data_IF_874601449603
#
_entry.id   IF_874601449603
#
_cell.length_a   1.000
_cell.length_b   1.000
_cell.length_c   1.000
_cell.angle_alpha   90.00
_cell.angle_beta   90.00
_cell.angle_gamma   90.00
#
_symmetry.space_group_name_H-M   'P 1'
#
loop_
_entity.id
_entity.type
_entity.pdbx_description
1 polymer ?
#
# COMPACT_ATOMS: atom_id res chain seq x y z
N UNK A 1 3.30 -10.93 -8.88
CA UNK A 1 4.38 -10.89 -7.55
C UNK A 1 4.37 -10.07 -6.86
N UNK A 2 4.88 -10.26 -5.74
CA UNK A 2 5.16 -9.20 -4.50
C UNK A 2 6.09 -8.03 -5.38
N UNK A 3 7.10 -8.43 -5.66
CA UNK A 3 8.15 -7.95 -6.65
C UNK A 3 7.80 -6.91 -7.50
N UNK A 4 6.34 -7.29 -8.14
CA UNK A 4 5.89 -6.41 -9.80
C UNK A 4 5.42 -5.40 -8.82
N UNK A 5 4.44 -5.73 -7.67
CA UNK A 5 3.61 -4.86 -7.20
C UNK A 5 4.12 -3.70 -6.29
N UNK A 6 5.44 -4.14 -5.94
CA UNK A 6 6.72 -3.14 -5.20
C UNK A 6 7.45 -1.97 -6.49
N UNK A 7 7.43 -2.68 -7.81
CA UNK A 7 7.77 -2.01 -8.82
C UNK A 7 6.90 -0.86 -9.70
N UNK A 8 5.33 -1.64 -9.41
CA UNK A 8 4.29 -0.66 -9.83
C UNK A 8 4.05 0.52 -8.74
N UNK A 9 4.41 0.43 -7.79
CA UNK A 9 4.43 1.00 -6.60
C UNK A 9 5.36 2.36 -6.85
N UNK A 10 6.93 1.90 -6.98
CA UNK A 10 7.74 3.13 -7.47
C UNK A 10 7.66 3.85 -8.17
N UNK A 11 6.65 3.05 -9.77
CA UNK A 11 6.55 3.69 -10.87
C UNK A 11 5.82 4.91 -10.40
N UNK A 12 4.10 4.34 -9.91
CA UNK A 12 3.30 5.23 -9.52
C UNK A 12 3.76 5.89 -8.87
N UNK A 13 4.60 5.91 -7.72
CA UNK A 13 5.02 7.02 -6.54
C UNK A 13 5.97 8.36 -7.89
N UNK A 14 6.94 8.04 -8.64
CA UNK A 14 7.30 8.74 -9.42
C UNK A 14 6.48 9.67 -10.21
N UNK A 15 5.51 9.09 -10.71
CA UNK A 15 4.75 10.12 -11.77
C UNK A 15 3.66 10.38 -10.63
N UNK A 16 3.30 10.02 -9.69
CA UNK A 16 2.38 11.37 -8.68
C UNK A 16 3.44 12.23 -8.09
N UNK A 17 4.69 12.08 -7.43
CA UNK A 17 5.68 12.78 -7.52
C UNK A 17 6.20 13.94 -7.98
N UNK A 18 6.08 13.71 -9.38
CA UNK A 18 6.11 14.74 -10.49
C UNK A 18 4.70 15.61 -10.91
N UNK A 19 3.81 15.24 -10.40
CA UNK A 19 2.46 15.56 -10.55
C UNK A 19 2.59 17.11 -9.18
N UNK A 20 2.86 16.38 -8.30
CA UNK A 20 3.00 17.11 -6.83
C UNK A 20 3.99 18.35 -6.76
N UNK A 21 5.41 18.36 -7.57
CA UNK A 21 5.92 19.41 -8.03
C UNK A 21 5.96 20.52 -8.54
N UNK A 22 4.79 19.55 -9.57
CA UNK A 22 4.41 21.19 -10.67
C UNK A 22 3.08 21.47 -10.14
N UNK A 23 1.92 21.11 -9.03
CA UNK A 23 0.92 21.71 -8.19
C UNK A 23 0.37 20.47 -7.03
N UNK A 24 1.25 21.01 -5.78
CA UNK A 24 1.27 20.65 -4.62
C UNK A 24 -0.50 20.92 -3.85
N UNK A 25 -1.15 21.83 -4.43
CA UNK A 25 -2.65 22.05 -3.89
C UNK A 25 -3.54 20.80 -4.31
N UNK A 26 -3.00 20.52 -5.36
CA UNK A 26 -4.06 19.33 -5.82
C UNK A 26 -3.58 18.52 -6.03
N UNK A 27 -1.97 17.90 -5.54
CA UNK A 27 -1.71 16.40 -5.94
C UNK A 27 -2.10 15.94 -5.10
N UNK A 28 -2.51 15.58 -3.89
CA UNK A 28 -3.52 14.64 -2.71
C UNK A 28 -5.09 14.54 -3.40
N UNK A 29 -5.55 15.17 -4.68
CA UNK A 29 -6.62 14.86 -5.02
C UNK A 29 -6.45 14.95 -6.24
N UNK A 30 -5.69 14.04 -7.23
CA UNK A 30 -5.54 13.68 -8.29
C UNK A 30 -5.57 12.12 -8.39
N UNK A 31 -6.06 11.39 -9.98
CA UNK A 31 -5.82 10.46 -10.10
C UNK A 31 -4.23 9.87 -10.19
N UNK A 32 -3.23 10.45 -9.97
CA UNK A 32 -1.85 10.00 -9.73
C UNK A 32 -1.81 9.34 -8.42
N UNK A 33 -2.50 10.64 -7.62
CA UNK A 33 -2.15 10.04 -5.97
C UNK A 33 -3.04 8.76 -5.72
N UNK A 34 -4.64 8.67 -6.38
CA UNK A 34 -5.47 7.61 -6.19
C UNK A 34 -4.74 6.21 -6.44
N UNK A 35 -3.89 6.19 -7.40
CA UNK A 35 -3.12 5.07 -8.55
C UNK A 35 -1.67 4.94 -7.14
N UNK A 36 -1.38 5.87 -6.57
CA UNK A 36 -0.37 5.66 -5.85
C UNK A 36 -0.80 4.88 -4.56
N UNK A 37 -2.07 5.44 -4.07
CA UNK A 37 -2.23 4.63 -2.84
C UNK A 37 -2.76 3.36 -3.24
N UNK A 38 -3.86 3.11 -4.26
CA UNK A 38 -3.53 1.51 -4.76
C UNK A 38 -2.55 0.72 -4.88
N UNK A 39 -1.44 1.42 -5.63
CA UNK A 39 -0.68 0.66 -5.51
C UNK A 39 0.44 0.22 -3.93
N UNK A 40 -0.14 0.93 -3.12
CA UNK A 40 0.33 0.99 -1.73
C UNK A 40 -0.29 -0.21 -1.13
N UNK A 41 -1.76 0.00 -1.40
CA UNK A 41 -2.88 -1.11 -0.78
C UNK A 41 -2.39 -2.52 -1.16
N UNK A 42 -1.98 -2.53 -2.73
CA UNK A 42 -2.02 -3.82 -3.25
C UNK A 42 -0.59 -4.52 -2.73
N UNK A 43 0.43 -3.94 -2.31
CA UNK A 43 1.52 -4.28 -1.32
C UNK A 43 1.17 -4.64 0.22
N UNK A 44 0.34 -3.97 0.83
CA UNK A 44 0.12 -4.11 1.81
C UNK A 44 -0.82 -5.58 2.26
N UNK A 45 -1.85 -5.22 1.04
CA UNK A 45 -2.63 -6.09 1.77
C UNK A 45 -2.18 -8.00 0.23
N UNK A 46 -1.10 -7.98 -0.40
CA UNK A 46 -0.96 -8.69 -0.55
C UNK A 46 -0.58 -10.15 -0.25
N UNK A 47 -1.30 -11.25 -0.27
CA UNK A 47 -1.12 -12.13 0.94
C UNK A 47 0.10 -13.37 0.11
N UNK A 48 1.16 -13.28 1.63
CA UNK A 48 2.28 -13.58 1.32
C UNK A 48 2.40 -15.22 1.37
N UNK A 49 3.12 -15.79 0.04
CA UNK A 49 2.90 -17.53 0.20
C UNK A 49 4.36 -18.34 0.44
N UNK A 50 5.36 -16.92 1.01
CA UNK A 50 6.62 -18.09 0.95
C UNK A 50 7.11 -16.53 2.03
N UNK A 51 8.14 -17.51 2.86
CA UNK A 51 8.89 -16.84 3.87
C UNK A 51 9.76 -15.30 3.50
N UNK A 52 10.16 -15.98 1.63
CA UNK A 52 10.53 -14.64 1.34
C UNK A 52 9.76 -13.14 0.95
N UNK A 53 8.45 -13.57 0.80
CA UNK A 53 7.38 -12.60 0.20
C UNK A 53 7.26 -11.78 1.71
N UNK A 54 7.14 -12.32 2.87
CA UNK A 54 7.80 -11.80 4.10
C UNK A 54 8.39 -11.02 4.32
N UNK A 55 9.90 -11.58 4.14
CA UNK A 55 10.89 -10.91 4.06
C UNK A 55 10.72 -9.75 3.43
N UNK A 56 10.71 -9.75 2.20
CA UNK A 56 10.33 -8.60 1.24
C UNK A 56 9.51 -7.56 1.59
N UNK A 57 7.97 -7.70 1.98
CA UNK A 57 7.69 -6.96 2.18
C UNK A 57 7.94 -6.40 3.19
N UNK A 58 8.38 -6.94 4.90
CA UNK A 58 9.07 -6.25 5.80
C UNK A 58 10.35 -4.98 5.61
N UNK A 59 10.66 -6.12 4.36
CA UNK A 59 12.14 -5.26 4.24
C UNK A 59 11.41 -3.81 3.44
N UNK A 60 10.48 -3.92 2.68
CA UNK A 60 9.52 -2.83 1.85
C UNK A 60 9.21 -1.69 2.52
N UNK A 61 8.17 -2.33 3.82
CA UNK A 61 7.54 -1.45 4.89
C UNK A 61 9.02 -0.78 5.65
N UNK A 62 9.92 -1.10 6.02
CA UNK A 62 11.05 -0.44 6.72
C UNK A 62 11.77 0.43 6.14
N UNK A 63 11.52 0.40 4.91
CA UNK A 63 12.52 1.26 4.15
C UNK A 63 11.72 2.42 3.58
N UNK A 64 10.45 2.36 3.18
CA UNK A 64 9.06 3.60 2.71
C UNK A 64 8.95 4.00 4.02
N UNK A 65 9.12 5.48 3.91
CA UNK A 65 8.76 5.75 5.19
C UNK A 65 6.97 6.43 5.13
N UNK A 66 6.36 6.34 4.10
CA UNK A 66 5.10 6.59 3.56
C UNK A 66 4.42 5.26 4.21
N UNK A 67 4.86 4.04 2.99
CA UNK A 67 4.49 2.65 4.01
C UNK A 67 4.46 2.23 5.45
N UNK A 68 5.30 2.82 6.11
CA UNK A 68 4.74 2.72 7.12
C UNK A 68 4.16 3.72 8.01
N UNK A 69 3.93 4.85 7.60
CA UNK A 69 3.18 5.80 8.24
C UNK A 69 1.34 5.12 8.05
N UNK A 70 1.08 4.46 6.52
CA UNK A 70 0.17 3.99 6.23
C UNK A 70 -0.20 2.92 7.20
N UNK A 71 0.55 1.87 7.43
CA UNK A 71 0.51 0.63 8.62
C UNK A 71 0.26 0.89 10.29
N UNK A 72 1.03 2.12 10.87
CA UNK A 72 0.95 2.78 11.86
C UNK A 72 -0.39 3.80 12.16
N UNK A 73 -0.72 4.01 11.21
CA UNK A 73 -1.47 5.39 11.71
C UNK A 73 -3.10 5.77 10.54
N UNK A 74 -2.74 4.60 9.68
CA UNK A 74 -4.14 4.71 8.96
C UNK A 74 -5.25 3.35 9.00
N UNK A 75 -6.06 3.64 8.76
CA UNK A 75 -7.32 2.49 8.52
C UNK A 75 -7.96 2.62 7.17
N UNK A 76 -8.35 1.62 6.82
CA UNK A 76 -9.47 1.20 5.23
C UNK A 76 -10.87 2.61 5.42
N UNK A 77 -10.84 2.45 4.05
CA UNK A 77 -11.72 3.81 3.91
C UNK A 77 -13.03 2.91 4.01
N UNK A 78 -13.56 1.61 4.10
CA UNK A 78 -14.61 1.08 3.56
C UNK A 78 -15.08 0.33 4.79
N UNK A 79 -13.92 -0.11 5.59
CA UNK A 79 -14.30 -1.02 6.38
C UNK A 79 -13.97 -0.84 8.15
N UNK A 80 -13.21 0.48 8.02
CA UNK A 80 -12.57 1.23 9.10
C UNK A 80 -11.24 0.48 9.76
N UNK A 81 -11.13 -0.58 9.76
CA UNK A 81 -10.22 -1.67 9.37
C UNK A 81 -8.98 -0.77 10.06
N UNK A 82 -7.82 -0.86 11.12
CA UNK A 82 -6.32 -0.48 10.98
C UNK A 82 -5.79 -1.20 10.11
N UNK A 83 -5.30 -0.46 9.22
CA UNK A 83 -4.17 -1.13 8.51
C UNK A 83 -3.19 -2.11 9.18
N UNK A 84 -2.72 -1.87 10.10
CA UNK A 84 -1.93 -3.01 10.73
C UNK A 84 -2.62 -4.19 11.09
N UNK A 85 -3.69 -4.44 10.96
CA UNK A 85 -4.67 -5.47 11.22
C UNK A 85 -4.54 -6.53 10.14
N UNK A 86 -4.65 -5.25 8.57
CA UNK A 86 -4.87 -6.13 7.24
C UNK A 86 -3.52 -6.69 7.02
N UNK A 87 -2.44 -5.77 7.55
CA UNK A 87 -1.07 -6.04 6.89
C UNK A 87 -0.75 -7.00 7.07
N UNK A 88 -0.72 -7.29 9.17
CA UNK A 88 -0.46 -8.70 9.80
C UNK A 88 -1.49 -9.65 9.18
N UNK A 89 -2.56 -9.91 8.53
CA UNK A 89 -3.05 -10.39 8.31
C UNK A 89 -2.27 -11.15 6.71
N UNK A 90 -1.78 -10.44 5.89
CA UNK A 90 -1.30 -10.23 4.91
C UNK A 90 -0.23 -11.30 4.33
N UNK A 91 0.38 -10.98 5.82
CA UNK A 91 1.80 -11.81 6.52
C UNK A 91 1.45 -13.26 6.55
N UNK A 92 0.45 -13.27 6.93
CA UNK A 92 -0.02 -15.09 7.74
C UNK A 92 -0.73 -15.83 6.19
N UNK A 93 -0.56 -14.83 5.37
CA UNK A 93 -0.96 -15.27 3.69
C UNK A 93 -2.58 -15.43 3.64
N UNK A 94 -3.61 -14.74 4.42
CA UNK A 94 -4.86 -14.71 4.46
C UNK A 94 -4.89 -13.64 3.00
N UNK A 95 -6.19 -13.87 2.50
CA UNK A 95 -6.46 -13.10 1.65
C UNK A 95 -7.19 -11.63 2.03
N UNK A 96 -7.09 -10.34 1.51
CA UNK A 96 -7.96 -9.37 1.90
C UNK A 96 -9.10 -9.55 1.88
N UNK A 97 -9.89 -9.40 3.43
CA UNK A 97 -11.14 -10.11 3.94
C UNK A 97 -12.34 -9.01 3.26
N UNK A 98 -12.87 -9.72 2.18
CA UNK A 98 -14.17 -9.19 1.70
C UNK A 98 -15.01 -8.68 2.98
N UNK A 99 -15.35 -7.50 3.44
CA UNK A 99 -15.93 -7.05 4.68
C UNK A 99 -17.78 -6.96 3.98
N UNK A 100 -18.24 -7.13 2.81
CA UNK A 100 -19.01 -7.28 1.91
C UNK A 100 -19.29 -5.43 1.79
N UNK A 101 -18.72 -4.63 1.23
CA UNK A 101 -19.24 -3.11 0.88
C UNK A 101 -20.71 -3.35 0.14
N UNK A 102 -21.66 -2.40 0.75
CA UNK A 102 -22.99 -2.35 0.24
C UNK A 102 -23.07 -0.84 -0.57
#
# INVERSE_FOLDING_TARGET
MLTDLIAQYHEAQRVWQAQFDEDDTKASNSKEWDAYEAAEDAILYYPCKTLEDVQTKASFVLADTNALDSVTNCFRSDDGAPSLVLFLRSLLGEPPVDNGGN
#
